data_IF_584715540583
#
_entry.id   IF_584715540583
#
_cell.length_a   1.000
_cell.length_b   1.000
_cell.length_c   1.000
_cell.angle_alpha   90.00
_cell.angle_beta   90.00
_cell.angle_gamma   90.00
#
_symmetry.space_group_name_H-M   'P 1'
#
loop_
_entity.id
_entity.type
_entity.pdbx_description
1 polymer ?
#
# COMPACT_ATOMS: atom_id res chain seq x y z
N UNK A 1 -26.55 6.34 -11.02
CA UNK A 1 -25.85 6.87 -9.85
C UNK A 1 -25.82 5.85 -8.20
N UNK A 2 -27.42 5.00 -7.91
CA UNK A 2 -27.60 4.66 -7.04
C UNK A 2 -27.56 3.08 -6.94
N UNK A 3 -26.83 2.54 -8.11
CA UNK A 3 -26.36 1.04 -8.08
C UNK A 3 -25.00 0.41 -7.93
N UNK A 4 -24.21 1.59 -8.15
CA UNK A 4 -22.39 1.28 -8.18
C UNK A 4 -21.74 0.73 -7.22
N UNK A 5 -22.29 -0.22 -6.64
CA UNK A 5 -21.54 -1.26 -5.30
C UNK A 5 -19.81 -1.43 -5.56
N UNK A 6 -18.86 -1.94 -5.10
CA UNK A 6 -17.93 -1.56 -5.77
C UNK A 6 -17.49 -3.55 -6.05
N UNK A 7 -16.59 -3.33 -7.17
CA UNK A 7 -16.01 -4.74 -7.53
C UNK A 7 -15.07 -5.01 -6.45
N UNK A 8 -14.06 -3.74 -6.90
CA UNK A 8 -13.19 -3.63 -6.16
C UNK A 8 -12.82 -2.32 -5.40
N UNK A 9 -12.60 -2.61 -4.38
CA UNK A 9 -11.77 -1.05 -3.09
C UNK A 9 -9.97 -1.15 -2.86
N UNK A 10 -10.10 -0.22 -3.46
CA UNK A 10 -8.05 -0.19 -3.42
C UNK A 10 -7.92 1.15 -2.76
N UNK A 11 -6.67 0.86 -2.18
CA UNK A 11 -6.10 2.18 -0.61
C UNK A 11 -4.36 1.65 -0.94
N UNK A 12 -3.86 3.00 -1.10
CA UNK A 12 -2.58 2.87 -0.75
C UNK A 12 -1.77 2.85 0.79
N UNK A 13 -0.72 2.05 1.14
CA UNK A 13 -0.91 1.71 2.53
C UNK A 13 0.73 1.77 3.04
N UNK A 14 0.68 3.28 4.15
CA UNK A 14 1.76 3.16 4.40
C UNK A 14 1.89 2.59 5.74
N UNK A 15 1.05 2.79 7.50
CA UNK A 15 0.98 1.62 8.11
C UNK A 15 -0.68 1.47 7.92
N UNK A 16 -1.61 1.92 6.85
CA UNK A 16 -2.84 1.28 6.69
C UNK A 16 -3.91 1.64 7.37
N UNK A 17 -4.05 2.68 7.97
CA UNK A 17 -4.76 3.64 8.73
C UNK A 17 -6.14 4.21 7.19
N UNK A 18 -5.33 4.82 6.17
CA UNK A 18 -6.31 5.17 5.12
C UNK A 18 -7.11 4.54 4.55
N UNK A 19 -6.20 3.41 4.29
CA UNK A 19 -7.25 2.23 3.50
C UNK A 19 -8.24 1.27 4.33
N UNK A 20 -7.96 1.53 5.45
CA UNK A 20 -8.79 0.72 6.59
C UNK A 20 -9.86 1.50 6.56
N UNK A 21 -9.70 2.68 6.57
CA UNK A 21 -10.69 3.67 6.92
C UNK A 21 -11.99 3.98 6.13
N UNK A 22 -11.17 3.22 4.64
CA UNK A 22 -12.20 3.49 3.45
C UNK A 22 -12.68 2.05 3.42
N UNK A 23 -12.26 0.79 3.84
CA UNK A 23 -12.66 -0.28 3.09
C UNK A 23 -13.30 -0.97 4.32
N UNK A 24 -13.72 -0.70 5.63
CA UNK A 24 -14.04 -1.51 6.52
C UNK A 24 -15.52 -1.26 6.84
N UNK A 25 -16.39 -0.69 5.92
CA UNK A 25 -17.47 -0.74 5.51
C UNK A 25 -18.03 -1.90 5.09
N UNK A 26 -17.39 -1.87 4.13
CA UNK A 26 -17.46 -2.77 2.36
C UNK A 26 -17.31 -4.29 3.14
N UNK A 27 -15.91 -3.93 3.57
CA UNK A 27 -15.64 -5.62 4.78
C UNK A 27 -16.36 -6.39 5.09
N UNK A 28 -17.72 -5.17 6.13
CA UNK A 28 -18.08 -5.69 6.89
C UNK A 28 -19.58 -6.06 6.52
N UNK A 29 -19.63 -5.53 5.18
CA UNK A 29 -20.95 -5.82 4.22
C UNK A 29 -20.84 -7.30 3.81
N UNK A 30 -19.72 -7.04 3.18
CA UNK A 30 -19.26 -8.83 2.65
C UNK A 30 -19.54 -9.41 3.61
N UNK A 31 -18.46 -9.53 4.93
CA UNK A 31 -18.80 -10.67 5.41
C UNK A 31 -19.67 -11.10 6.76
N UNK A 32 -20.99 -10.03 6.61
CA UNK A 32 -22.35 -9.63 7.03
C UNK A 32 -23.59 -10.56 5.81
N UNK A 33 -22.80 -10.89 4.77
CA UNK A 33 -23.58 -11.25 3.87
C UNK A 33 -24.83 -9.92 3.13
N UNK A 34 -24.24 -8.93 3.80
CA UNK A 34 -24.90 -7.77 3.25
C UNK A 34 -24.97 -7.30 1.66
N UNK A 35 -23.50 -7.64 1.90
CA UNK A 35 -22.67 -6.96 0.38
C UNK A 35 -23.56 -7.55 -1.06
N UNK A 36 -24.39 -6.50 -2.09
CA UNK A 36 -24.83 -7.07 -2.58
C UNK A 36 -24.27 -8.06 -3.96
N UNK A 37 -22.78 -8.33 -3.82
CA UNK A 37 -21.95 -8.63 -5.09
C UNK A 37 -20.63 -8.88 -4.19
N UNK A 38 -19.95 -9.92 -4.67
CA UNK A 38 -18.47 -10.49 -3.73
C UNK A 38 -17.53 -8.75 -4.05
N UNK A 39 -16.71 -8.75 -3.08
CA UNK A 39 -15.52 -7.30 -3.28
C UNK A 39 -13.71 -8.33 -3.17
N UNK A 40 -13.61 -7.58 -3.93
CA UNK A 40 -11.90 -7.54 -3.85
C UNK A 40 -11.24 -6.02 -3.16
N UNK A 41 -10.62 -6.79 -2.25
CA UNK A 41 -9.89 -5.38 -0.89
C UNK A 41 -8.48 -5.78 -1.87
N UNK A 42 -7.74 -4.51 -2.14
CA UNK A 42 -6.37 -4.47 -2.68
C UNK A 42 -5.18 -3.04 -1.79
N UNK A 43 -4.30 -3.46 -1.02
CA UNK A 43 -3.79 -2.87 -0.51
C UNK A 43 -2.11 -2.68 -1.40
N UNK A 44 -1.99 -1.12 -1.67
CA UNK A 44 -1.09 -0.80 -2.72
C UNK A 44 0.16 -0.29 -1.88
N UNK A 45 1.32 -0.88 -1.67
CA UNK A 45 2.14 -0.03 -1.57
C UNK A 45 3.75 -0.22 -2.39
N UNK A 46 4.51 0.50 -1.56
CA UNK A 46 6.09 0.81 -2.57
C UNK A 46 7.09 -0.50 -2.55
N UNK A 47 7.40 -0.92 -3.61
CA UNK A 47 8.86 -1.82 -3.81
C UNK A 47 9.80 -1.16 -2.67
N UNK A 48 9.79 -0.18 -2.41
CA UNK A 48 11.12 0.35 -1.12
C UNK A 48 11.13 0.22 -0.33
N UNK A 49 9.80 -0.37 0.24
CA UNK A 49 9.51 -0.12 1.47
C UNK A 49 7.97 -1.38 1.43
N UNK A 50 8.54 -2.37 0.77
CA UNK A 50 7.22 -3.73 0.50
C UNK A 50 6.95 -4.98 1.84
N UNK A 51 6.14 -3.93 2.86
CA UNK A 51 5.96 -4.61 4.50
C UNK A 51 5.25 -5.64 4.16
N UNK A 52 4.01 -5.44 3.26
CA UNK A 52 3.37 -6.40 3.37
C UNK A 52 3.26 -7.44 2.03
N UNK A 53 4.00 -6.96 1.08
CA UNK A 53 4.24 -8.78 0.16
C UNK A 53 5.73 -9.22 0.22
N UNK A 54 6.38 -8.26 1.02
CA UNK A 54 7.96 -9.08 1.48
C UNK A 54 8.26 -8.87 2.98
N UNK A 55 7.22 -8.23 3.93
CA UNK A 55 8.08 -8.36 4.71
C UNK A 55 7.54 -9.85 5.54
N UNK A 56 7.83 -10.08 7.08
CA UNK A 56 7.17 -11.01 7.71
C UNK A 56 6.01 -10.65 8.48
N UNK A 57 4.75 -11.58 9.29
CA UNK A 57 3.82 -11.53 10.12
C UNK A 57 4.36 -12.05 11.38
N UNK A 58 4.54 -10.76 11.95
CA UNK A 58 5.08 -11.14 13.48
C UNK A 58 4.74 -10.37 14.31
N UNK A 59 5.28 -10.49 15.90
CA UNK A 59 5.31 -9.36 16.52
C UNK A 59 6.56 -8.15 16.36
N UNK A 60 6.18 -7.33 16.44
CA UNK A 60 7.49 -6.17 16.58
C UNK A 60 6.96 -4.98 16.98
N UNK A 61 7.74 -3.74 17.65
CA UNK A 61 7.10 -2.71 17.89
C UNK A 61 6.45 -1.84 16.83
N UNK A 62 5.46 -0.74 17.22
CA UNK A 62 4.91 -0.02 16.62
C UNK A 62 5.77 1.41 16.34
N UNK A 63 6.71 1.47 16.92
CA UNK A 63 7.66 2.52 16.49
C UNK A 63 8.89 2.21 16.11
N UNK A 64 10.00 3.04 15.96
CA UNK A 64 11.50 2.67 15.98
C UNK A 64 11.90 3.20 17.47
N UNK A 65 11.57 3.79 18.00
CA UNK A 65 12.22 4.01 19.69
C UNK A 65 11.46 2.96 20.52
N UNK A 66 10.56 1.59 20.03
CA UNK A 66 10.69 0.60 21.10
C UNK A 66 9.60 1.17 22.36
N UNK A 67 8.33 2.38 22.30
CA UNK A 67 7.63 2.40 23.34
C UNK A 67 6.55 1.70 23.25
N UNK A 68 5.72 1.51 21.97
CA UNK A 68 4.59 0.50 21.95
C UNK A 68 5.02 -0.77 22.30
N UNK A 69 4.03 -1.41 22.69
CA UNK A 69 3.97 -2.72 23.27
C UNK A 69 4.28 -3.60 22.09
N UNK A 70 4.89 -4.55 21.83
CA UNK A 70 5.04 -5.90 21.03
C UNK A 70 3.48 -6.33 20.27
N UNK A 71 3.18 -5.53 18.57
CA UNK A 71 1.96 -5.80 18.30
C UNK A 71 2.13 -6.64 16.81
N UNK A 72 1.50 -7.88 17.31
CA UNK A 72 1.41 -8.72 15.64
C UNK A 72 1.24 -8.10 13.80
N UNK A 73 2.17 -7.80 13.31
CA UNK A 73 1.71 -7.09 12.26
C UNK A 73 2.90 -7.73 11.09
N UNK A 74 2.78 -7.44 9.89
CA UNK A 74 3.84 -7.37 9.03
C UNK A 74 4.69 -6.29 8.94
N UNK A 75 5.68 -6.92 9.34
CA UNK A 75 7.09 -5.98 9.33
C UNK A 75 8.57 -5.59 8.43
N UNK A 76 8.75 -5.09 8.47
CA UNK A 76 10.49 -5.46 7.51
C UNK A 76 11.41 -4.72 8.83
N UNK A 77 10.81 -4.90 9.94
CA UNK A 77 11.75 -4.26 11.01
C UNK A 77 11.22 -3.14 11.95
N UNK A 78 11.08 -2.78 13.09
CA UNK A 78 11.20 -1.63 13.74
C UNK A 78 12.82 -0.39 13.26
N UNK A 79 13.83 -1.15 13.16
CA UNK A 79 14.90 -0.50 12.41
C UNK A 79 15.25 -0.53 11.55
N UNK A 80 14.00 -0.88 10.68
CA UNK A 80 14.01 -0.54 8.78
C UNK A 80 14.10 0.98 8.63
N UNK A 81 15.10 1.43 7.98
CA UNK A 81 15.45 2.47 7.25
C UNK A 81 14.96 2.41 5.46
N UNK A 82 13.98 3.79 5.55
CA UNK A 82 13.72 3.59 4.26
C UNK A 82 14.42 4.25 3.23
N UNK A 83 15.26 3.66 1.63
CA UNK A 83 16.46 4.26 1.23
C UNK A 83 15.68 5.53 0.73
N UNK A 84 17.41 6.63 0.95
CA UNK A 84 17.31 7.51 0.51
C UNK A 84 16.70 8.54 -0.77
N UNK A 85 16.80 7.65 -1.77
CA UNK A 85 15.87 7.91 -3.18
C UNK A 85 15.17 7.31 -3.44
N UNK A 86 14.03 7.17 -2.45
CA UNK A 86 12.78 6.84 -1.84
C UNK A 86 11.69 8.50 -1.95
N UNK A 87 10.97 8.48 -3.37
CA UNK A 87 10.16 9.96 -3.38
C UNK A 87 8.74 9.36 -3.70
N UNK A 88 8.76 8.17 -2.77
CA UNK A 88 7.12 7.46 -3.35
C UNK A 88 6.33 7.72 -1.93
N UNK A 89 6.80 7.99 -1.05
CA UNK A 89 6.10 8.12 0.67
C UNK A 89 6.39 6.79 1.42
N UNK A 90 5.29 6.24 2.04
CA UNK A 90 4.64 5.33 2.50
C UNK A 90 6.02 4.87 2.93
N UNK A 91 6.45 4.96 4.04
CA UNK A 91 8.08 4.59 4.22
C UNK A 91 7.76 3.97 5.82
N UNK A 92 6.40 3.92 6.35
CA UNK A 92 6.80 3.04 7.54
C UNK A 92 6.84 1.30 7.39
N UNK A 93 7.68 0.85 8.81
CA UNK A 93 8.21 -0.48 8.62
C UNK A 93 6.85 -1.15 8.84
N UNK A 94 6.16 -0.71 9.23
CA UNK A 94 4.71 -2.03 9.86
C UNK A 94 3.64 -1.74 9.44
N UNK A 95 2.55 -2.71 9.51
CA UNK A 95 1.67 -2.21 9.24
C UNK A 95 0.21 -2.14 9.98
N UNK A 96 -1.12 -2.02 10.00
CA UNK A 96 -2.21 -2.20 10.95
C UNK A 96 -2.08 -3.58 11.38
N UNK A 97 -2.37 -4.00 12.56
CA UNK A 97 -2.62 -5.33 13.16
C UNK A 97 -3.97 -6.18 12.17
N UNK A 98 -4.77 -5.81 12.43
CA UNK A 98 -5.97 -6.03 11.57
C UNK A 98 -5.94 -6.02 10.27
N UNK A 99 -5.09 -4.76 9.43
CA UNK A 99 -5.16 -5.08 7.97
C UNK A 99 -4.18 -6.43 7.65
N UNK A 100 -2.98 -6.17 8.47
CA UNK A 100 -2.16 -7.53 8.65
C UNK A 100 -2.16 -8.87 8.67
N UNK A 101 -3.33 -8.93 9.72
CA UNK A 101 -4.52 -10.53 9.31
C UNK A 101 -5.06 -10.79 8.61
N UNK A 102 -5.89 -9.48 7.95
CA UNK A 102 -7.12 -10.28 6.48
C UNK A 102 -5.91 -10.32 5.35
N UNK A 103 -4.93 -10.20 5.30
CA UNK A 103 -3.84 -10.11 4.23
C UNK A 103 -3.29 -11.59 4.46
N UNK A 104 -2.87 -12.34 5.58
CA UNK A 104 -2.96 -13.42 6.17
C UNK A 104 -3.74 -14.49 5.95
N UNK A 105 -5.22 -14.07 5.78
CA UNK A 105 -6.21 -14.86 6.31
C UNK A 105 -6.55 -14.72 4.34
N UNK A 106 -6.12 -14.62 3.51
CA UNK A 106 -6.37 -14.10 2.31
C UNK A 106 -7.74 -13.58 1.55
N UNK A 107 -7.62 -12.32 2.66
CA UNK A 107 -9.44 -11.36 2.88
C UNK A 107 -8.70 -10.34 1.98
N UNK A 108 -7.35 -9.81 1.56
CA UNK A 108 -7.00 -8.60 1.42
C UNK A 108 -5.68 -9.24 0.33
N UNK A 109 -5.61 -8.56 -0.97
CA UNK A 109 -4.54 -8.78 -1.69
C UNK A 109 -3.58 -7.72 -1.43
N UNK A 110 -2.36 -7.83 -1.19
CA UNK A 110 -1.16 -6.93 -1.37
C UNK A 110 -0.52 -6.70 -2.84
N UNK A 111 0.06 -5.32 -3.46
CA UNK A 111 0.66 -5.29 -4.64
C UNK A 111 1.39 -4.44 -4.05
N UNK A 112 2.37 -4.08 -4.92
CA UNK A 112 3.54 -3.10 -4.54
C UNK A 112 3.94 -2.55 -6.14
N UNK A 113 4.36 -1.47 -5.96
CA UNK A 113 5.14 -0.81 -7.35
C UNK A 113 6.20 0.69 -7.36
N UNK A 114 6.92 0.60 -7.99
CA UNK A 114 8.31 1.26 -8.22
C UNK A 114 7.80 2.59 -8.76
N UNK A 115 8.37 3.81 -7.81
CA UNK A 115 8.43 5.19 -7.52
C UNK A 115 7.94 5.58 -9.06
N UNK A 116 9.03 5.03 -10.29
CA UNK A 116 8.68 5.58 -11.73
C UNK A 116 7.32 5.45 -12.08
N UNK A 117 6.70 3.57 -12.24
CA UNK A 117 5.47 3.59 -12.50
C UNK A 117 4.23 4.03 -11.29
N UNK A 118 4.56 4.73 -10.41
CA UNK A 118 3.89 5.43 -9.59
C UNK A 118 3.67 6.75 -10.12
N UNK A 119 4.69 7.34 -10.51
CA UNK A 119 4.77 9.00 -10.78
C UNK A 119 4.35 8.93 -12.54
N UNK A 120 4.40 7.78 -13.41
CA UNK A 120 4.07 7.88 -14.51
C UNK A 120 2.18 7.61 -14.31
N UNK A 121 1.50 6.80 -13.65
CA UNK A 121 0.49 6.71 -13.27
C UNK A 121 -0.07 7.97 -12.63
N UNK A 122 0.21 8.88 -11.78
CA UNK A 122 0.15 10.49 -10.96
C UNK A 122 -0.11 11.29 -12.59
N UNK A 123 0.80 11.13 -13.15
CA UNK A 123 0.66 12.30 -14.05
C UNK A 123 -0.44 12.22 -15.11
N UNK A 124 -0.34 10.48 -15.52
CA UNK A 124 -1.68 10.54 -16.58
C UNK A 124 -2.81 10.94 -15.84
N UNK A 125 -2.85 10.50 -14.66
CA UNK A 125 -4.45 11.06 -13.97
C UNK A 125 -4.81 12.39 -13.36
N UNK A 126 -3.12 13.33 -13.06
CA UNK A 126 -3.23 14.68 -13.73
C UNK A 126 -3.47 14.88 -14.76
N UNK A 127 -3.50 14.76 -16.14
CA UNK A 127 -3.73 14.90 -17.35
C UNK A 127 -5.13 15.01 -17.42
N UNK A 128 -5.95 13.89 -16.98
CA UNK A 128 -6.97 12.86 -17.36
C UNK A 128 -8.02 13.50 -16.24
N UNK A 129 -7.77 13.96 -14.87
CA UNK A 129 -9.01 13.95 -14.13
C UNK A 129 -8.62 15.46 -13.70
N UNK A 130 -7.28 16.21 -13.43
CA UNK A 130 -7.10 17.76 -13.39
C UNK A 130 -6.87 17.59 -11.65
N UNK A 131 -6.59 16.55 -11.21
CA UNK A 131 -6.26 16.28 -9.31
C UNK A 131 -4.75 16.06 -9.42
N UNK A 132 -3.83 16.67 -9.00
CA UNK A 132 -2.50 15.97 -8.75
C UNK A 132 -2.20 15.60 -7.42
N UNK A 133 -2.09 14.33 -7.48
CA UNK A 133 -2.45 12.64 -6.53
C UNK A 133 -1.34 13.20 -5.05
N UNK A 134 -1.24 12.58 -3.94
CA UNK A 134 0.23 12.22 -3.39
C UNK A 134 1.02 11.20 -3.79
N UNK A 135 2.58 11.37 -3.59
CA UNK A 135 3.17 10.14 -3.72
C UNK A 135 2.41 8.79 -3.33
N UNK A 136 2.46 9.10 -2.45
CA UNK A 136 1.52 8.03 -1.57
C UNK A 136 0.08 7.29 -2.08
N UNK A 137 -0.35 8.34 -2.41
CA UNK A 137 -1.96 7.88 -3.15
C UNK A 137 -2.01 7.75 -4.76
N UNK A 138 -1.00 8.00 -5.19
CA UNK A 138 -0.69 7.51 -6.62
C UNK A 138 -0.26 6.45 -6.79
N UNK A 139 0.09 5.21 -5.63
CA UNK A 139 -0.34 3.87 -5.32
C UNK A 139 -1.45 3.40 -5.71
N UNK A 140 -2.04 3.45 -4.97
CA UNK A 140 -3.60 3.65 -4.91
C UNK A 140 -4.39 3.78 -6.80
N UNK A 141 -3.60 5.13 -7.43
CA UNK A 141 -4.28 4.80 -8.34
C UNK A 141 -3.67 4.39 -9.65
N UNK A 142 -2.59 3.89 -9.55
CA UNK A 142 -1.50 2.83 -10.32
C UNK A 142 -2.37 1.44 -10.21
N UNK A 143 -2.90 1.32 -8.99
CA UNK A 143 -3.71 -0.66 -9.20
C UNK A 143 -4.87 0.09 -9.58
N UNK A 144 -5.32 1.29 -9.42
CA UNK A 144 -6.93 1.75 -10.26
C UNK A 144 -6.84 1.50 -11.66
N UNK A 145 -5.82 1.70 -12.42
CA UNK A 145 -5.57 2.05 -13.30
C UNK A 145 -4.78 0.79 -13.93
N UNK A 146 -4.58 -0.59 -13.37
CA UNK A 146 -3.97 -2.02 -13.48
C UNK A 146 -5.50 -3.01 -13.77
N UNK A 147 -6.29 -2.09 -12.58
CA UNK A 147 -7.50 -3.24 -12.33
C UNK A 147 -8.35 -2.68 -13.80
N UNK A 148 -8.35 -1.08 -14.39
CA UNK A 148 -9.22 -1.10 -15.28
C UNK A 148 -8.56 -1.85 -16.40
N UNK A 149 -7.64 -1.45 -16.82
CA UNK A 149 -6.69 -2.30 -18.03
C UNK A 149 -6.80 -3.84 -17.92
N UNK A 150 -7.04 -4.43 -17.01
CA UNK A 150 -7.65 -6.05 -16.96
C UNK A 150 -9.02 -6.57 -17.40
N UNK A 151 -9.64 -5.41 -16.63
CA UNK A 151 -11.08 -5.54 -16.59
C UNK A 151 -11.63 -5.16 -18.29
N UNK A 152 -10.92 -4.04 -18.71
CA UNK A 152 -11.03 -3.64 -20.09
C UNK A 152 -10.48 -5.24 -21.09
N UNK A 153 -9.47 -5.87 -20.92
CA UNK A 153 -8.78 -7.12 -21.39
C UNK A 153 -9.82 -8.06 -21.18
N UNK A 154 -10.71 -8.27 -20.07
CA UNK A 154 -11.60 -9.15 -20.23
C UNK A 154 -12.93 -9.01 -21.01
N UNK A 155 -13.33 -7.56 -21.44
CA UNK A 155 -14.25 -7.16 -21.66
C UNK A 155 -15.33 -6.80 -20.53
N UNK A 156 -15.04 -7.09 -18.97
CA UNK A 156 -16.12 -6.72 -17.96
C UNK A 156 -16.08 -5.66 -17.82
N UNK A 157 -17.42 -4.91 -17.60
CA UNK A 157 -17.51 -3.71 -16.66
C UNK A 157 -17.53 -3.84 -15.35
N UNK A 158 -16.55 -2.88 -14.47
CA UNK A 158 -16.97 -3.22 -13.32
C UNK A 158 -16.41 -2.09 -12.56
N UNK A 159 -16.76 -1.66 -11.21
CA UNK A 159 -16.51 -0.61 -10.47
C UNK A 159 -15.07 -0.64 -9.32
N UNK A 160 -14.65 0.21 -9.53
CA UNK A 160 -13.54 0.57 -8.69
C UNK A 160 -13.44 1.46 -8.09
N UNK A 161 -13.64 1.33 -6.79
CA UNK A 161 -13.79 2.26 -5.63
C UNK A 161 -12.16 2.49 -4.99
N UNK A 162 -11.44 3.10 -5.12
CA UNK A 162 -10.25 3.80 -4.94
C UNK A 162 -10.01 4.99 -3.99
N UNK A 163 -9.31 5.02 -2.67
CA UNK A 163 -8.86 5.97 -2.22
C UNK A 163 -7.90 7.27 -2.34
N UNK A 164 -8.28 8.19 -2.87
CA UNK A 164 -6.89 9.43 -2.95
C UNK A 164 -6.85 10.54 -1.96
N UNK A 165 -5.97 9.46 -0.82
CA UNK A 165 -5.58 9.93 0.56
C UNK A 165 -5.36 11.34 0.39
N UNK A 166 -4.72 12.09 -0.71
CA UNK A 166 -4.38 13.35 -0.46
C UNK A 166 -3.80 13.87 -1.88
N UNK A 167 -3.39 15.30 -1.78
CA UNK A 167 -3.00 15.86 -3.15
C UNK A 167 -1.38 16.24 -3.22
N UNK A 168 -0.95 16.09 -4.13
CA UNK A 168 0.58 16.69 -4.46
C UNK A 168 1.42 17.89 -4.39
N UNK A 169 0.67 18.74 -4.09
CA UNK A 169 0.83 20.14 -3.99
C UNK A 169 2.34 20.60 -3.42
N UNK A 170 2.07 19.74 -2.05
CA UNK A 170 3.39 19.99 -1.51
C UNK A 170 4.31 19.14 -1.88
N UNK A 171 4.44 18.46 -2.75
CA UNK A 171 5.43 16.78 -3.50
C UNK A 171 6.35 17.33 -4.36
N UNK A 172 6.13 18.77 -4.88
CA UNK A 172 6.79 19.10 -6.25
C UNK A 172 7.75 18.77 -6.79
N UNK A 173 8.54 18.69 -5.81
CA UNK A 173 9.94 18.01 -6.16
C UNK A 173 10.19 16.62 -6.50
N UNK A 174 9.66 15.72 -5.69
CA UNK A 174 9.35 14.14 -5.93
C UNK A 174 8.36 14.68 -7.63
N UNK A 175 7.79 15.05 -8.28
CA UNK A 175 7.20 15.10 -9.29
C UNK A 175 8.46 15.38 -10.08
N UNK A 176 9.10 17.21 -10.05
CA UNK A 176 10.32 17.69 -11.02
C UNK A 176 10.90 16.31 -11.32
N UNK A 177 11.58 15.64 -10.26
CA UNK A 177 13.21 14.63 -10.13
C UNK A 177 12.42 13.31 -10.78
N UNK A 178 11.09 13.40 -11.03
CA UNK A 178 10.49 12.54 -11.97
C UNK A 178 10.86 13.11 -13.48
N UNK A 179 10.18 13.97 -13.64
CA UNK A 179 10.48 14.79 -14.92
C UNK A 179 11.58 15.03 -15.65
N UNK A 180 12.41 15.44 -14.33
CA UNK A 180 13.87 15.45 -14.91
C UNK A 180 14.59 14.13 -15.11
N UNK A 181 14.21 12.85 -15.36
CA UNK A 181 14.68 11.50 -15.27
C UNK A 181 15.61 11.28 -14.22
N UNK A 182 15.68 11.78 -13.28
CA UNK A 182 16.50 11.83 -12.08
C UNK A 182 15.77 10.16 -11.26
N UNK A 183 14.61 10.16 -11.10
CA UNK A 183 13.68 8.73 -10.23
C UNK A 183 14.41 7.53 -11.08
N UNK A 184 14.67 6.72 -10.51
CA UNK A 184 15.05 5.62 -11.10
C UNK A 184 13.81 4.48 -10.23
N UNK A 185 13.71 3.29 -10.88
CA UNK A 185 12.63 2.11 -9.97
C UNK A 185 13.84 1.43 -8.83
N UNK A 186 13.14 0.98 -7.69
CA UNK A 186 13.70 0.95 -6.72
C UNK A 186 12.98 0.01 -6.09
N UNK A 187 13.70 -1.56 -5.98
CA UNK A 187 13.09 -2.85 -4.74
C UNK A 187 13.83 -2.96 -3.94
N UNK A 188 13.25 -3.02 -2.35
CA UNK A 188 14.34 -2.92 -1.35
C UNK A 188 15.02 -5.01 -1.26
N UNK A 189 16.25 -4.17 -0.93
CA UNK A 189 17.21 -5.50 -1.19
C UNK A 189 16.49 -6.49 -0.46
N UNK A 190 16.60 -8.11 -0.99
CA UNK A 190 16.26 -9.20 -0.27
C UNK A 190 17.12 -9.59 0.97
N UNK A 191 18.28 -9.19 0.68
CA UNK A 191 19.29 -9.42 1.87
C UNK A 191 19.02 -8.57 3.17
N UNK A 192 18.58 -7.22 2.63
CA UNK A 192 18.22 -6.25 3.83
C UNK A 192 16.91 -6.40 4.20
N UNK A 193 16.35 -7.09 4.09
CA UNK A 193 14.33 -7.24 4.66
C UNK A 193 15.28 -8.99 5.27
N UNK A 194 16.04 -9.84 5.13
CA UNK A 194 16.22 -10.84 5.96
C UNK A 194 17.14 -10.12 7.08
N UNK A 195 18.50 -9.15 7.06
CA UNK A 195 19.12 -9.12 7.76
C UNK A 195 18.30 -8.42 9.05
N UNK A 196 17.37 -7.33 8.65
CA UNK A 196 15.91 -6.67 9.63
C UNK A 196 15.35 -8.16 10.47
N UNK A 197 14.72 -8.76 9.48
CA UNK A 197 14.57 -9.89 10.61
C UNK A 197 14.90 -10.52 11.12
N UNK A 198 15.93 -11.14 10.86
CA UNK A 198 16.73 -11.91 11.82
C UNK A 198 17.00 -11.01 12.90
N UNK A 199 17.27 -10.05 13.14
CA UNK A 199 17.70 -8.38 14.02
C UNK A 199 16.38 -8.79 14.88
N UNK A 200 15.53 -8.74 14.30
CA UNK A 200 13.84 -9.07 15.36
C UNK A 200 14.00 -10.31 16.44
N UNK A 201 14.07 -11.25 15.63
CA UNK A 201 14.06 -12.46 15.74
C UNK A 201 15.37 -12.92 17.33
N UNK A 202 16.30 -12.15 17.49
CA UNK A 202 17.86 -12.28 17.87
C UNK A 202 17.53 -11.38 19.05
N UNK A 203 16.82 -10.20 19.08
CA UNK A 203 16.07 -9.30 20.26
C UNK A 203 15.20 -10.42 20.91
N UNK A 204 14.40 -11.18 20.37
CA UNK A 204 12.83 -11.32 20.90
C UNK A 204 13.04 -12.78 20.91
N UNK A 205 13.88 -13.64 21.67
CA UNK A 205 13.68 -14.83 21.40
C UNK A 205 12.36 -16.12 21.13
N UNK A 206 11.24 -15.29 21.87
CA UNK A 206 10.04 -15.44 22.48
C UNK A 206 9.25 -15.71 21.02
N UNK A 207 9.73 -14.78 19.96
CA UNK A 207 9.40 -14.73 18.53
C UNK A 207 9.91 -15.42 17.66
N UNK A 208 10.59 -15.81 17.84
CA UNK A 208 11.03 -17.07 17.24
C UNK A 208 10.13 -18.64 16.76
#
# INVERSE_FOLDING_TARGET
>A
LMDDYPDVVIGCVGGGSNFSGLFWPFYYDKVSGKAPKDIRFIAAEATACPTLTRGIYTYDHGDTARITPLIKMHTLGHEFIPPPIHAGGLRYHGNAPTLSLLIVEGYVDAVAYDQVSVFEAATLFTRVEGILPAPESAHAVKAAIDEAVKARERNEEITILFNLSGHGFFDMKAYEEYFNGNLKPYYYPEEQIRKNIEKIKSMYKFIS
#
